data_IF_085095972007
#
_entry.id   IF_085095972007
#
_cell.length_a   1.000
_cell.length_b   1.000
_cell.length_c   1.000
_cell.angle_alpha   90.00
_cell.angle_beta   90.00
_cell.angle_gamma   90.00
#
_symmetry.space_group_name_H-M   'P 1'
#
loop_
_entity.id
_entity.type
_entity.pdbx_description
1 polymer ?
#
# COMPACT_ATOMS: atom_id res chain seq x y z
N UNK A 1 1.68 -7.54 -33.65
CA UNK A 1 2.16 -7.37 -32.13
C UNK A 1 2.88 -8.37 -31.65
N UNK A 2 4.02 -8.28 -31.56
CA UNK A 2 4.71 -9.46 -30.78
C UNK A 2 4.79 -8.64 -29.05
N UNK A 3 5.31 -9.35 -28.54
CA UNK A 3 4.53 -9.54 -26.88
C UNK A 3 5.55 -8.23 -26.04
N UNK A 4 6.56 -7.88 -26.77
CA UNK A 4 7.78 -6.85 -26.61
C UNK A 4 7.54 -5.93 -26.77
N UNK A 5 6.88 -5.56 -28.32
CA UNK A 5 5.75 -4.42 -28.98
C UNK A 5 4.72 -3.59 -27.84
N UNK A 6 3.69 -4.46 -27.25
CA UNK A 6 2.74 -4.60 -26.69
C UNK A 6 3.24 -3.56 -25.38
N UNK A 7 4.15 -4.21 -24.60
CA UNK A 7 4.73 -3.64 -23.43
C UNK A 7 5.57 -2.65 -23.58
N UNK A 8 6.02 -2.05 -24.47
CA UNK A 8 6.74 -1.28 -24.92
C UNK A 8 5.43 -0.05 -25.69
N UNK A 9 4.66 0.01 -26.05
CA UNK A 9 2.98 0.66 -26.29
C UNK A 9 2.64 0.96 -24.86
N UNK A 10 2.50 -0.17 -23.85
CA UNK A 10 1.32 0.11 -22.83
C UNK A 10 2.10 0.99 -21.71
N UNK A 11 3.94 1.15 -21.85
CA UNK A 11 4.30 1.97 -20.82
C UNK A 11 4.88 3.51 -21.36
N UNK A 12 4.10 3.86 -22.46
CA UNK A 12 4.41 4.85 -23.46
C UNK A 12 3.16 5.47 -23.30
N UNK A 13 1.77 4.91 -23.24
CA UNK A 13 0.69 5.63 -23.14
C UNK A 13 0.99 5.82 -21.52
N UNK A 14 1.16 4.85 -20.35
CA UNK A 14 1.40 5.34 -19.50
C UNK A 14 2.12 6.62 -18.73
N UNK A 15 2.93 6.21 -19.35
CA UNK A 15 4.23 7.81 -18.91
C UNK A 15 3.36 9.22 -19.59
N UNK A 16 2.47 8.90 -20.76
CA UNK A 16 2.08 10.08 -21.44
C UNK A 16 0.89 10.79 -20.01
N UNK A 17 -0.07 9.55 -19.88
CA UNK A 17 -0.82 9.61 -18.76
C UNK A 17 -0.57 10.59 -17.13
N UNK A 18 0.59 9.75 -16.73
CA UNK A 18 1.44 10.35 -15.65
C UNK A 18 2.01 11.62 -15.79
N UNK A 19 2.32 11.93 -16.90
CA UNK A 19 2.72 13.80 -17.38
C UNK A 19 1.67 14.84 -17.34
N UNK A 20 0.53 14.18 -18.07
CA UNK A 20 -0.27 15.42 -17.87
C UNK A 20 -0.97 14.96 -16.44
N UNK A 21 -0.78 13.97 -15.89
CA UNK A 21 -1.59 14.31 -14.45
C UNK A 21 -0.60 14.91 -13.87
N UNK A 22 -0.93 15.71 -13.28
CA UNK A 22 0.60 16.86 -12.18
C UNK A 22 0.35 16.40 -11.16
N UNK A 23 -0.40 15.85 -10.61
CA UNK A 23 0.13 15.07 -9.17
C UNK A 23 -1.03 13.94 -8.96
N UNK A 24 0.30 12.69 -9.78
CA UNK A 24 -0.17 11.09 -9.51
C UNK A 24 -0.16 10.93 -7.97
N UNK A 25 -1.10 10.51 -7.39
CA UNK A 25 -0.81 10.00 -5.97
C UNK A 25 1.02 9.15 -5.76
N UNK A 26 1.39 9.49 -4.67
CA UNK A 26 2.24 7.91 -4.44
C UNK A 26 1.98 7.41 -3.22
N UNK A 27 1.69 5.96 -3.49
CA UNK A 27 0.95 5.31 -2.72
C UNK A 27 1.69 4.24 -1.89
N UNK A 28 1.85 4.20 -0.29
CA UNK A 28 2.73 3.39 0.78
C UNK A 28 2.09 1.80 0.82
N UNK A 29 2.72 0.88 0.43
CA UNK A 29 2.07 -0.40 0.90
C UNK A 29 2.75 -0.68 1.87
N UNK A 30 2.25 -0.73 3.12
CA UNK A 30 2.69 -1.66 4.86
C UNK A 30 2.30 -2.56 4.79
N UNK A 31 2.82 -3.97 4.41
CA UNK A 31 2.24 -5.22 4.54
C UNK A 31 2.48 -5.85 5.65
N UNK A 32 1.76 -6.68 6.62
CA UNK A 32 1.61 -7.45 7.47
C UNK A 32 2.18 -8.86 7.18
N UNK A 33 2.47 -9.55 8.61
CA UNK A 33 3.54 -10.85 8.45
C UNK A 33 2.37 -11.56 8.13
N UNK A 34 0.89 -11.36 8.32
CA UNK A 34 -0.12 -12.35 7.79
C UNK A 34 -0.91 -12.28 6.56
N UNK A 35 -0.04 -11.17 5.87
CA UNK A 35 -0.74 -11.01 4.17
C UNK A 35 0.13 -12.06 3.36
N UNK A 36 -0.64 -12.47 2.39
CA UNK A 36 -0.59 -13.77 1.55
C UNK A 36 0.16 -12.88 0.06
N UNK A 37 0.99 -13.63 -0.78
CA UNK A 37 1.65 -13.44 -2.25
C UNK A 37 0.41 -12.56 -2.99
N UNK A 38 -0.84 -13.81 -2.75
CA UNK A 38 -1.79 -13.00 -3.57
C UNK A 38 -2.61 -11.45 -3.12
N UNK A 39 -2.34 -11.55 -1.73
CA UNK A 39 -2.95 -9.90 -1.01
C UNK A 39 -1.88 -8.96 -1.96
N UNK A 40 -0.54 -9.15 -2.46
CA UNK A 40 0.17 -8.27 -2.56
C UNK A 40 -0.08 -8.06 -4.22
N UNK A 41 -0.22 -9.08 -4.90
CA UNK A 41 -0.42 -9.19 -6.14
C UNK A 41 -1.94 -8.64 -6.61
N UNK A 42 -2.97 -8.74 -6.01
CA UNK A 42 -4.22 -7.72 -5.84
C UNK A 42 -4.24 -6.36 -5.41
N UNK A 43 -3.16 -6.16 -4.43
CA UNK A 43 -2.68 -4.41 -4.48
C UNK A 43 -2.15 -3.47 -5.59
N UNK A 44 -1.38 -4.53 -5.98
CA UNK A 44 -0.21 -4.04 -7.76
C UNK A 44 -1.06 -3.87 -8.52
N UNK A 45 -1.95 -4.74 -8.54
CA UNK A 45 -2.78 -5.20 -10.04
C UNK A 45 -3.56 -4.09 -10.22
N UNK A 46 -4.47 -3.74 -8.65
CA UNK A 46 -5.25 -2.09 -8.77
C UNK A 46 -4.32 -0.90 -8.68
N UNK A 47 -2.44 -1.17 -8.22
CA UNK A 47 -2.31 -0.04 -8.60
C UNK A 47 -2.02 -0.15 -10.28
N UNK A 48 -2.00 -0.34 -10.95
CA UNK A 48 -1.87 -0.96 -12.17
C UNK A 48 -3.11 -0.23 -13.02
N UNK A 49 -4.19 -0.69 -12.57
CA UNK A 49 -5.51 -0.05 -13.09
C UNK A 49 -5.60 0.81 -13.06
N UNK A 50 -5.25 1.54 -11.77
CA UNK A 50 -5.34 2.96 -11.24
C UNK A 50 -4.50 4.07 -12.11
N UNK A 51 -3.74 3.36 -13.21
CA UNK A 51 -2.86 4.11 -13.42
C UNK A 51 -1.93 5.73 -11.98
N UNK A 52 -1.44 4.22 -10.82
CA UNK A 52 -0.37 4.73 -9.82
C UNK A 52 0.88 3.74 -10.35
N UNK A 53 1.87 4.80 -10.66
CA UNK A 53 3.58 4.34 -11.24
C UNK A 53 4.55 4.40 -9.74
N UNK A 54 4.00 5.29 -8.99
CA UNK A 54 5.03 5.22 -7.74
C UNK A 54 4.13 4.46 -6.13
N UNK A 55 4.91 3.69 -5.89
CA UNK A 55 4.92 3.20 -5.07
C UNK A 55 5.74 2.75 -4.23
N UNK A 56 5.63 2.38 -2.82
CA UNK A 56 7.11 2.45 -1.95
C UNK A 56 6.32 0.88 -0.96
N UNK A 57 6.64 -0.13 -1.39
CA UNK A 57 6.95 -1.48 -0.26
C UNK A 57 7.35 -0.49 1.12
N UNK A 58 7.15 -0.86 1.77
CA UNK A 58 7.41 -0.85 3.49
C UNK A 58 7.28 -1.84 4.66
N UNK A 59 8.01 -2.46 5.72
CA UNK A 59 7.82 -2.91 6.54
C UNK A 59 6.94 -1.72 7.74
N UNK A 60 5.89 -2.71 8.21
CA UNK A 60 5.42 -2.14 9.35
C UNK A 60 6.28 -0.91 10.40
N UNK A 61 6.21 -0.35 11.00
CA UNK A 61 6.84 0.23 12.21
C UNK A 61 5.81 -0.42 13.51
N UNK A 62 6.95 -0.55 14.48
CA UNK A 62 6.21 -0.52 15.56
C UNK A 62 4.26 0.23 16.12
N UNK A 63 4.27 1.66 15.74
CA UNK A 63 4.02 2.46 16.00
C UNK A 63 2.31 1.71 15.17
N UNK A 64 2.59 0.88 14.24
CA UNK A 64 1.17 0.47 13.58
C UNK A 64 1.08 -0.60 13.70
N UNK A 65 2.16 -1.80 13.92
CA UNK A 65 1.35 -2.71 14.64
C UNK A 65 0.61 -2.60 15.95
N UNK A 66 0.98 -2.02 16.81
CA UNK A 66 0.21 -1.15 17.59
C UNK A 66 -0.89 -0.99 17.89
N UNK A 67 -1.23 -0.19 16.33
CA UNK A 67 -2.53 0.35 15.91
C UNK A 67 -3.54 -1.04 15.25
N UNK A 68 -2.60 -1.43 14.92
CA UNK A 68 -3.41 -3.30 14.35
C UNK A 68 -3.67 -3.99 15.27
N UNK A 69 -2.85 -4.15 16.28
CA UNK A 69 -3.47 -5.38 17.60
C UNK A 69 -4.22 -4.38 18.45
N UNK A 70 -4.37 -3.21 18.13
CA UNK A 70 -5.03 -2.74 19.38
C UNK A 70 -6.73 -3.22 18.77
N UNK A 71 -6.90 -2.69 17.02
CA UNK A 71 -8.13 -3.45 16.90
C UNK A 71 -8.70 -4.71 16.84
N UNK A 72 -7.37 -5.96 16.91
CA UNK A 72 -7.96 -7.26 16.77
C UNK A 72 -8.00 -8.17 18.26
N UNK A 73 -7.58 -7.52 19.41
CA UNK A 73 -6.96 -7.84 20.61
C UNK A 73 -8.06 -7.03 22.14
N UNK A 74 -8.96 -5.99 21.37
CA UNK A 74 -9.73 -5.35 21.88
C UNK A 74 -8.85 -4.42 23.40
N UNK A 75 -7.85 -4.32 22.61
CA UNK A 75 -6.36 -3.46 23.63
C UNK A 75 -5.90 -4.15 24.42
N UNK A 76 -5.89 -5.28 24.67
CA UNK A 76 -4.75 -6.15 25.40
C UNK A 76 -3.54 -6.03 25.56
N UNK A 77 -2.90 -5.39 24.43
CA UNK A 77 -1.40 -5.30 24.30
C UNK A 77 -0.82 -3.26 24.36
N UNK A 78 -2.05 -2.25 24.51
CA UNK A 78 -1.80 -1.48 24.94
C UNK A 78 -0.61 -1.50 26.06
N UNK A 79 0.25 -0.38 26.02
CA UNK A 79 0.83 0.18 27.46
C UNK A 79 0.30 0.76 28.20
N UNK A 80 0.69 1.07 29.33
CA UNK A 80 -0.24 2.01 30.74
C UNK A 80 -0.78 2.92 30.25
N UNK A 81 0.44 3.91 29.21
CA UNK A 81 0.09 5.39 29.22
C UNK A 81 -0.90 5.26 28.02
N UNK A 82 -1.31 3.94 26.94
CA UNK A 82 -2.07 4.35 25.81
C UNK A 82 -3.65 3.61 26.47
N UNK A 83 -3.41 2.96 27.49
CA UNK A 83 -4.45 2.27 28.24
C UNK A 83 -5.88 3.58 28.82
N UNK A 84 -4.29 4.37 29.54
CA UNK A 84 -5.05 6.01 29.95
C UNK A 84 -5.43 6.92 29.27
N UNK A 85 -4.84 6.73 28.09
CA UNK A 85 -5.33 7.79 26.94
C UNK A 85 -6.83 7.31 26.32
N UNK A 86 -6.86 6.30 26.32
CA UNK A 86 -8.30 5.59 25.75
C UNK A 86 -9.83 5.38 26.46
N UNK A 87 -9.46 5.68 27.34
CA UNK A 87 -10.56 5.29 28.43
C UNK A 87 -10.78 7.51 29.15
N UNK A 88 -10.34 8.29 28.44
CA UNK A 88 -10.84 9.53 28.50
C UNK A 88 -11.80 10.36 26.78
#
# INVERSE_FOLDING_TARGET
>A
ITEQEFKEQSVKIQDEAMKKLKIAPTVMIKVSDLATYKNMVDALDEMTICNIGVYAVIDLADGDRHLLYRKTSNGEYLTEAQRAAAKK
#
